data_IF_272603316079
#
_entry.id   IF_272603316079
#
_cell.length_a   1.000
_cell.length_b   1.000
_cell.length_c   1.000
_cell.angle_alpha   90.00
_cell.angle_beta   90.00
_cell.angle_gamma   90.00
#
_symmetry.space_group_name_H-M   'P 1'
#
loop_
_entity.id
_entity.type
_entity.pdbx_description
1 polymer ?
#
# COMPACT_ATOMS: atom_id res chain seq x y z
N UNK A 1 13.90 -3.54 9.57
CA UNK A 1 14.26 -2.48 10.34
C UNK A 1 12.68 -2.33 10.90
N UNK A 2 12.82 -1.99 12.47
CA UNK A 2 11.86 -1.43 13.17
C UNK A 2 11.63 -0.23 12.89
N UNK A 3 9.98 -0.18 12.54
CA UNK A 3 8.61 0.96 12.08
C UNK A 3 8.91 1.98 13.45
N UNK A 4 9.58 2.96 13.31
CA UNK A 4 9.52 3.85 14.84
C UNK A 4 8.19 5.06 14.07
N UNK A 5 7.04 4.21 15.21
CA UNK A 5 6.09 5.15 15.16
C UNK A 5 6.09 5.61 16.05
N UNK A 6 5.89 7.21 15.94
CA UNK A 6 5.72 8.64 16.88
C UNK A 6 4.53 8.21 17.40
N UNK A 7 3.90 8.25 18.70
CA UNK A 7 2.94 8.02 19.20
C UNK A 7 2.76 9.20 20.66
N UNK A 8 1.27 9.83 20.38
CA UNK A 8 1.60 11.07 21.35
C UNK A 8 0.04 10.29 22.36
N UNK A 9 0.78 10.12 23.61
CA UNK A 9 -0.06 9.72 24.48
C UNK A 9 -0.63 10.98 25.72
N UNK A 10 -1.62 10.95 26.36
CA UNK A 10 -2.60 11.49 27.19
C UNK A 10 -2.31 10.49 28.54
N UNK A 11 -1.31 11.88 29.17
CA UNK A 11 -1.47 11.32 31.30
C UNK A 11 -1.98 12.73 31.91
N UNK A 12 -3.46 12.21 32.07
CA UNK A 12 -4.45 13.44 32.69
C UNK A 12 -4.75 14.63 31.43
N UNK A 13 -4.19 16.06 31.76
CA UNK A 13 -3.56 17.11 30.95
C UNK A 13 -2.93 17.39 30.36
N UNK A 14 -2.11 16.38 30.46
CA UNK A 14 -0.83 16.43 29.54
C UNK A 14 -0.10 15.68 28.40
N UNK A 15 0.53 16.31 27.31
CA UNK A 15 0.76 15.74 26.32
C UNK A 15 2.17 14.89 26.51
N UNK A 16 2.62 13.80 26.15
CA UNK A 16 3.66 12.80 26.41
C UNK A 16 3.96 12.37 24.78
N UNK A 17 4.77 12.63 24.41
CA UNK A 17 5.43 12.28 22.59
C UNK A 17 6.61 10.73 22.92
N UNK A 18 5.89 9.71 22.55
CA UNK A 18 6.48 8.52 23.06
C UNK A 18 7.26 7.79 21.34
N UNK A 19 8.37 7.28 21.37
CA UNK A 19 9.28 6.45 20.10
C UNK A 19 8.95 5.74 20.86
N UNK A 20 8.21 4.83 20.01
CA UNK A 20 8.33 3.13 20.60
C UNK A 20 8.96 2.38 19.23
N UNK A 21 10.44 1.64 19.41
CA UNK A 21 10.41 0.23 19.07
C UNK A 21 9.96 -0.45 18.81
N UNK A 22 8.29 -0.58 18.42
CA UNK A 22 7.33 -1.72 18.49
C UNK A 22 7.58 -3.01 18.30
N UNK A 23 7.77 -4.32 19.45
CA UNK A 23 7.60 -5.49 19.27
C UNK A 23 5.85 -5.86 19.72
N UNK A 24 5.15 -6.71 18.78
CA UNK A 24 4.06 -6.68 18.67
C UNK A 24 3.13 -7.60 20.08
N UNK A 25 3.90 -7.68 20.92
CA UNK A 25 2.86 -7.90 22.09
C UNK A 25 3.11 -6.81 23.44
N UNK A 26 3.25 -5.91 23.01
CA UNK A 26 3.25 -4.60 24.15
C UNK A 26 1.65 -3.77 23.89
N UNK A 27 1.02 -4.16 22.81
CA UNK A 27 -0.38 -3.77 22.26
C UNK A 27 -1.94 -3.91 23.65
N UNK A 28 -1.22 -5.56 23.88
CA UNK A 28 -2.31 -6.17 25.55
C UNK A 28 -1.97 -5.47 26.94
N UNK A 29 -0.33 -5.21 26.83
CA UNK A 29 -0.16 -4.58 28.30
C UNK A 29 -0.80 -2.62 28.07
N UNK A 30 -0.44 -1.87 27.14
CA UNK A 30 -1.37 -0.72 26.97
C UNK A 30 -2.85 -0.74 27.00
N UNK A 31 -3.62 -1.48 26.45
CA UNK A 31 -5.27 -1.55 26.91
C UNK A 31 -4.83 -2.15 28.20
N UNK A 32 -4.49 -2.73 29.26
CA UNK A 32 -4.66 -3.34 30.64
C UNK A 32 -4.46 -1.83 31.70
N UNK A 33 -3.67 -0.80 30.60
CA UNK A 33 -3.56 0.39 31.69
C UNK A 33 -4.68 1.77 31.41
N UNK A 34 -5.75 1.62 30.64
CA UNK A 34 -6.35 2.31 30.47
C UNK A 34 -5.95 3.59 29.67
N UNK A 35 -4.69 3.52 29.17
CA UNK A 35 -4.20 4.13 27.60
C UNK A 35 -4.70 3.45 26.54
N UNK A 36 -5.94 4.74 26.20
CA UNK A 36 -6.18 5.10 24.57
C UNK A 36 -5.21 5.46 23.64
N UNK A 37 -4.77 4.67 22.41
CA UNK A 37 -3.59 4.98 21.32
C UNK A 37 -4.80 6.04 20.59
N UNK A 38 -4.53 7.25 20.80
CA UNK A 38 -4.41 7.97 19.94
C UNK A 38 -3.49 8.01 18.82
N UNK A 39 -3.74 6.83 17.79
CA UNK A 39 -3.47 7.39 16.17
C UNK A 39 -3.23 8.91 15.62
N UNK A 40 -2.16 9.53 15.23
CA UNK A 40 -2.00 10.59 15.11
C UNK A 40 -2.56 10.58 13.84
N UNK A 41 -3.83 10.87 12.98
CA UNK A 41 -4.30 11.11 11.78
C UNK A 41 -4.09 12.40 11.56
N UNK A 42 -2.81 13.24 12.10
CA UNK A 42 -2.44 14.13 11.28
C UNK A 42 -1.44 13.60 10.03
N UNK A 43 -1.22 14.21 8.48
CA UNK A 43 -0.90 14.08 7.43
C UNK A 43 0.58 13.89 7.82
N UNK A 44 1.35 13.07 6.84
CA UNK A 44 3.08 12.92 6.99
C UNK A 44 3.53 13.38 6.12
N UNK A 45 2.92 13.94 5.41
CA UNK A 45 3.36 14.82 4.02
C UNK A 45 1.94 15.18 3.55
N UNK A 46 2.64 16.63 2.78
CA UNK A 46 1.93 17.15 1.78
C UNK A 46 2.00 17.41 0.27
N UNK A 47 0.82 17.72 -0.33
CA UNK A 47 1.62 18.19 -1.86
C UNK A 47 2.71 18.89 -2.18
N UNK A 48 3.19 19.65 -1.36
CA UNK A 48 4.49 20.71 -1.21
C UNK A 48 5.82 19.71 -1.00
N UNK A 49 5.83 18.57 -0.54
CA UNK A 49 6.90 17.33 0.01
C UNK A 49 6.86 16.37 -0.81
N UNK A 50 5.97 16.24 -2.11
CA UNK A 50 6.23 15.26 -3.62
C UNK A 50 7.03 16.29 -4.65
N UNK A 51 8.33 15.88 -4.95
CA UNK A 51 9.23 16.25 -5.80
C UNK A 51 8.98 15.25 -7.03
N UNK A 52 9.24 15.77 -8.49
CA UNK A 52 8.67 15.35 -9.89
C UNK A 52 10.15 14.32 -9.81
N UNK A 53 10.07 12.81 -9.93
CA UNK A 53 11.47 11.76 -10.09
C UNK A 53 11.80 11.33 -9.05
N UNK A 54 11.08 11.93 -7.38
CA UNK A 54 11.75 11.23 -6.54
C UNK A 54 10.82 10.11 -6.46
N UNK A 55 11.69 8.89 -5.88
CA UNK A 55 11.34 7.69 -5.51
C UNK A 55 11.28 7.07 -4.33
N UNK A 56 10.02 6.17 -3.66
CA UNK A 56 10.02 5.98 -2.45
C UNK A 56 9.69 4.36 -2.32
N UNK A 57 10.65 3.57 -1.51
CA UNK A 57 10.06 1.91 -1.57
C UNK A 57 9.50 2.15 -0.34
N UNK A 58 8.33 1.12 -0.74
CA UNK A 58 7.61 0.56 0.36
C UNK A 58 7.82 -0.71 1.20
N UNK A 59 7.43 -1.27 2.16
CA UNK A 59 7.63 -2.46 2.91
C UNK A 59 7.14 -3.52 1.74
N UNK A 60 7.44 -4.53 1.90
CA UNK A 60 7.33 -6.26 1.37
C UNK A 60 6.29 -6.81 1.96
N UNK A 61 5.86 -7.46 0.64
CA UNK A 61 4.20 -8.49 1.45
C UNK A 61 4.21 -9.44 0.81
N UNK A 62 4.15 -10.84 1.27
CA UNK A 62 3.99 -12.47 0.90
C UNK A 62 2.79 -12.31 0.27
N UNK A 63 2.47 -13.39 -0.75
CA UNK A 63 1.37 -13.77 -1.02
C UNK A 63 0.80 -14.75 -0.52
N UNK A 64 0.17 -15.13 0.49
CA UNK A 64 -0.46 -16.44 0.71
C UNK A 64 -1.34 -17.39 -0.21
N UNK A 65 -1.33 -18.23 0.04
CA UNK A 65 -2.82 -18.97 -0.63
C UNK A 65 -4.25 -18.76 0.10
N UNK A 66 -3.63 -18.50 1.41
CA UNK A 66 -5.16 -17.89 1.95
C UNK A 66 -5.95 -16.65 1.74
N UNK A 67 -4.52 -15.24 1.54
CA UNK A 67 -4.84 -14.12 0.33
C UNK A 67 -5.39 -14.26 -0.69
N UNK A 68 -4.69 -15.52 -1.84
CA UNK A 68 -5.51 -15.26 -2.78
C UNK A 68 -7.10 -16.02 -3.03
N UNK A 69 -6.99 -17.32 -2.07
CA UNK A 69 -8.31 -18.06 -2.26
C UNK A 69 -9.34 -16.77 -1.09
N UNK A 70 -8.53 -16.14 -0.21
CA UNK A 70 -10.05 -15.20 0.59
C UNK A 70 -10.18 -14.26 -0.74
N UNK A 71 -9.33 -13.49 -1.21
CA UNK A 71 -9.69 -12.41 -2.51
C UNK A 71 -10.57 -13.17 -3.38
N UNK A 72 -10.50 -14.25 -3.98
CA UNK A 72 -11.31 -14.88 -5.21
C UNK A 72 -12.36 -14.92 -4.35
N UNK A 73 -12.74 -15.53 -3.42
CA UNK A 73 -13.95 -15.74 -2.54
C UNK A 73 -14.87 -14.47 -2.19
N UNK A 74 -13.89 -13.18 -1.96
CA UNK A 74 -14.72 -11.92 -1.78
C UNK A 74 -14.74 -10.98 -2.62
N UNK A 75 -14.22 -11.16 -3.84
CA UNK A 75 -14.71 -10.52 -5.34
C UNK A 75 -16.01 -11.67 -5.99
N UNK A 76 -16.03 -13.09 -5.65
CA UNK A 76 -16.45 -14.03 -6.06
C UNK A 76 -15.91 -13.94 -7.90
N UNK A 77 -14.50 -14.48 -7.64
CA UNK A 77 -13.93 -15.34 -8.82
C UNK A 77 -14.32 -16.60 -9.06
N UNK A 78 -14.83 -17.41 -10.38
CA UNK A 78 -15.39 -18.63 -10.49
C UNK A 78 -13.69 -19.17 -11.67
N UNK A 79 -12.99 -17.98 -11.88
CA UNK A 79 -12.22 -18.92 -13.08
C UNK A 79 -11.25 -19.49 -12.99
N UNK A 80 -11.13 -20.79 -13.61
CA UNK A 80 -10.51 -21.94 -13.05
C UNK A 80 -8.64 -21.96 -13.13
N UNK A 81 -8.42 -20.78 -13.59
CA UNK A 81 -7.13 -20.28 -13.52
C UNK A 81 -6.69 -19.90 -12.62
N UNK A 82 -7.85 -18.97 -11.80
CA UNK A 82 -7.08 -18.58 -10.77
C UNK A 82 -7.31 -20.15 -9.61
N UNK A 83 -8.52 -20.54 -9.55
CA UNK A 83 -9.10 -21.73 -8.38
C UNK A 83 -8.15 -23.11 -8.88
N UNK A 84 -7.76 -23.74 -9.85
CA UNK A 84 -7.37 -24.76 -10.16
C UNK A 84 -6.24 -25.10 -10.62
N UNK A 85 -5.09 -25.87 -10.12
CA UNK A 85 -3.67 -26.48 -10.46
C UNK A 85 -3.78 -26.86 -11.73
N UNK A 86 -4.59 -28.12 -11.95
CA UNK A 86 -4.47 -28.79 -12.83
C UNK A 86 -4.98 -28.02 -14.17
N UNK A 87 -5.92 -27.35 -14.15
CA UNK A 87 -6.84 -26.64 -15.44
C UNK A 87 -5.33 -25.36 -15.69
N UNK A 88 -4.69 -24.42 -14.26
CA UNK A 88 -3.43 -23.98 -14.92
C UNK A 88 -2.56 -24.68 -15.57
N UNK A 89 -1.66 -25.92 -15.15
CA UNK A 89 -1.07 -26.79 -15.87
C UNK A 89 -1.10 -26.91 -17.16
N UNK A 90 -2.62 -27.79 -17.92
CA UNK A 90 -3.13 -27.60 -18.79
C UNK A 90 -2.87 -26.55 -19.62
N UNK A 91 -2.52 -25.24 -19.53
CA UNK A 91 -2.55 -23.63 -19.94
C UNK A 91 -1.28 -23.36 -20.56
N UNK A 92 -0.15 -24.55 -19.86
CA UNK A 92 0.63 -24.56 -19.52
C UNK A 92 1.77 -23.77 -18.63
N UNK A 93 1.10 -23.31 -17.50
CA UNK A 93 1.12 -22.38 -16.28
C UNK A 93 1.68 -24.03 -15.07
N UNK A 94 3.21 -23.61 -14.62
CA UNK A 94 3.59 -24.44 -13.08
C UNK A 94 2.51 -24.43 -12.15
N UNK A 95 0.85 -24.12 -12.07
CA UNK A 95 -0.02 -23.79 -11.02
C UNK A 95 -0.48 -22.68 -11.51
N UNK A 96 -1.48 -22.38 -10.74
CA UNK A 96 -2.98 -21.25 -10.32
C UNK A 96 -2.06 -19.99 -10.25
N UNK A 97 -2.59 -18.92 -10.89
CA UNK A 97 -1.96 -17.65 -10.91
C UNK A 97 -3.04 -16.47 -9.62
N UNK A 98 -2.05 -15.64 -9.51
CA UNK A 98 -2.99 -14.62 -8.35
C UNK A 98 -3.61 -13.60 -9.08
N UNK A 99 -5.03 -13.59 -9.25
CA UNK A 99 -6.19 -12.30 -10.26
C UNK A 99 -5.22 -11.01 -9.89
N UNK A 100 -5.00 -10.24 -11.62
CA UNK A 100 -4.42 -9.19 -11.15
C UNK A 100 -5.00 -7.96 -10.21
N UNK A 101 -5.96 -8.06 -10.10
CA UNK A 101 -6.54 -7.16 -8.76
C UNK A 101 -5.70 -7.49 -7.82
N UNK A 102 -5.60 -8.77 -7.24
CA UNK A 102 -4.96 -8.93 -5.99
C UNK A 102 -3.43 -7.89 -6.08
N UNK A 103 -3.29 -8.35 -6.83
CA UNK A 103 -1.55 -7.37 -7.03
C UNK A 103 -1.65 -6.22 -6.93
N UNK A 104 -2.66 -5.41 -7.72
CA UNK A 104 -3.12 -3.94 -7.61
C UNK A 104 -3.57 -3.92 -6.30
N UNK A 105 -4.49 -4.49 -5.42
CA UNK A 105 -4.56 -4.18 -4.33
C UNK A 105 -3.87 -3.84 -2.99
N UNK A 106 -2.91 -4.76 -3.13
CA UNK A 106 -1.87 -5.25 -2.21
C UNK A 106 -0.79 -4.10 -2.83
N UNK A 107 -0.20 -3.76 -3.99
CA UNK A 107 0.09 -2.81 -4.37
C UNK A 107 -0.16 -1.04 -3.55
N UNK A 108 -1.08 -1.12 -4.23
CA UNK A 108 -2.27 0.54 -3.98
C UNK A 108 -2.05 0.29 -1.98
N UNK A 109 -1.96 -0.64 -1.57
CA UNK A 109 -2.44 -0.82 0.17
C UNK A 109 -1.10 -0.35 0.94
N UNK A 110 0.07 -0.78 0.20
CA UNK A 110 1.45 -0.55 0.32
C UNK A 110 2.07 0.99 -0.01
N UNK A 111 1.56 1.65 -0.85
CA UNK A 111 1.86 2.62 -1.29
C UNK A 111 0.63 3.80 -0.24
N UNK A 112 -0.35 3.45 0.14
CA UNK A 112 -1.40 4.34 1.19
C UNK A 112 -0.31 4.66 2.26
N UNK A 113 0.71 4.47 2.85
CA UNK A 113 1.64 4.85 3.88
C UNK A 113 2.27 5.79 3.46
N UNK A 114 2.36 5.99 2.11
CA UNK A 114 3.21 7.62 1.70
C UNK A 114 2.64 8.83 1.75
N UNK A 115 0.78 8.24 1.93
CA UNK A 115 -0.19 9.26 1.78
C UNK A 115 -0.97 9.19 2.79
N UNK A 116 -0.13 8.87 3.47
CA UNK A 116 -1.15 8.81 5.04
C UNK A 116 -1.66 10.51 5.54
N UNK A 117 -2.71 10.30 6.06
CA UNK A 117 -3.61 11.97 6.12
C UNK A 117 -3.29 12.76 5.54
N UNK A 118 -3.13 12.55 3.94
CA UNK A 118 -3.11 13.63 3.27
C UNK A 118 -3.92 13.44 2.01
N UNK A 119 -4.04 12.55 1.88
CA UNK A 119 -4.69 12.02 0.47
C UNK A 119 -6.30 12.45 0.81
N UNK A 120 -7.08 12.93 -0.64
CA UNK A 120 -8.26 13.41 -0.55
C UNK A 120 -8.94 12.03 -1.34
N UNK A 121 -8.25 12.24 -2.47
CA UNK A 121 -8.87 10.90 -3.78
C UNK A 121 -8.01 10.18 -4.47
N UNK A 122 -8.07 8.87 -4.68
CA UNK A 122 -7.62 8.60 -6.15
C UNK A 122 -8.77 9.18 -7.29
N UNK A 123 -8.17 9.97 -7.89
CA UNK A 123 -9.28 10.32 -9.31
C UNK A 123 -8.93 9.31 -10.54
N UNK A 124 -7.63 9.05 -10.67
CA UNK A 124 -7.91 7.91 -11.91
C UNK A 124 -6.48 6.64 -11.91
N UNK A 125 -6.49 5.89 -12.46
CA UNK A 125 -5.29 4.65 -12.37
C UNK A 125 -5.27 4.70 -13.99
N UNK A 126 -4.30 4.79 -14.28
CA UNK A 126 -3.91 5.14 -15.97
C UNK A 126 -2.52 4.10 -16.34
N UNK A 127 -2.19 3.74 -17.44
CA UNK A 127 -1.20 2.58 -17.96
C UNK A 127 -0.96 1.26 -16.56
N UNK A 128 -2.12 1.11 -16.81
CA UNK A 128 -1.99 -0.18 -15.56
C UNK A 128 -1.83 -1.30 -16.97
N UNK A 129 -0.53 -2.21 -16.29
CA UNK A 129 0.20 -3.31 -17.05
C UNK A 129 0.73 -4.55 -16.68
N UNK A 130 -0.03 -5.65 -16.56
CA UNK A 130 0.31 -6.90 -15.28
C UNK A 130 1.26 -7.40 -16.82
N UNK A 131 2.21 -7.51 -16.17
CA UNK A 131 4.20 -7.93 -17.13
C UNK A 131 4.16 -9.21 -17.12
N UNK A 132 4.16 -9.86 -15.82
CA UNK A 132 4.20 -11.44 -14.65
C UNK A 132 3.24 -11.69 -13.85
N UNK A 133 3.10 -13.08 -14.72
CA UNK A 133 1.99 -13.83 -13.74
C UNK A 133 2.65 -13.96 -11.87
N UNK A 134 1.81 -13.38 -11.15
CA UNK A 134 1.87 -13.42 -9.78
C UNK A 134 1.41 -15.14 -9.28
N UNK A 135 2.38 -15.60 -8.05
CA UNK A 135 1.53 -17.01 -7.60
C UNK A 135 1.62 -16.79 -6.05
N UNK A 136 0.81 -17.44 -5.08
CA UNK A 136 0.87 -17.42 -4.07
C UNK A 136 2.43 -18.39 -3.68
N UNK A 137 3.48 -17.61 -2.73
CA UNK A 137 4.62 -17.58 -2.58
C UNK A 137 5.88 -16.69 -2.86
N UNK A 138 4.63 -15.84 -3.77
CA UNK A 138 5.57 -14.89 -4.54
C UNK A 138 5.49 -13.59 -3.20
N UNK A 139 6.80 -12.69 -2.84
CA UNK A 139 6.81 -11.48 -2.19
C UNK A 139 7.19 -10.25 -2.90
N UNK A 140 6.06 -9.45 -3.01
CA UNK A 140 5.94 -8.23 -3.50
C UNK A 140 6.78 -7.29 -2.89
N UNK A 141 6.84 -6.16 -3.59
CA UNK A 141 7.46 -4.88 -3.24
C UNK A 141 7.17 -4.14 -3.81
N UNK A 142 6.85 -2.60 -4.00
CA UNK A 142 6.54 -1.40 -4.53
C UNK A 142 7.26 -0.26 -4.49
N UNK A 143 7.96 0.38 -5.50
CA UNK A 143 8.67 1.17 -5.56
C UNK A 143 8.18 2.06 -6.74
N UNK A 144 7.59 3.71 -5.44
CA UNK A 144 6.26 4.65 -5.96
C UNK A 144 7.70 5.71 -6.33
N UNK A 145 7.56 6.03 -7.99
CA UNK A 145 7.98 7.53 -8.57
C UNK A 145 6.67 8.46 -8.57
N UNK A 146 7.01 9.48 -8.40
CA UNK A 146 6.07 10.59 -8.60
C UNK A 146 6.79 11.33 -9.55
N UNK A 147 6.05 11.11 -10.88
CA UNK A 147 5.75 11.35 -12.33
C UNK A 147 5.62 12.81 -12.82
N UNK A 148 4.88 13.48 -11.95
CA UNK A 148 3.89 14.55 -12.04
C UNK A 148 3.26 15.38 -10.75
N UNK A 149 3.18 16.68 -11.07
CA UNK A 149 2.42 17.27 -10.00
C UNK A 149 2.13 18.40 -10.21
N UNK A 150 1.03 18.66 -10.06
CA UNK A 150 -0.12 20.69 -10.30
C UNK A 150 -0.53 20.37 -9.31
N UNK A 151 -1.01 22.09 -8.91
CA UNK A 151 -2.41 22.62 -8.35
C UNK A 151 -3.38 22.50 -9.00
N UNK A 152 -4.51 22.24 -8.38
CA UNK A 152 -5.95 22.65 -8.85
C UNK A 152 -6.46 23.70 -8.71
N UNK A 153 -7.79 23.85 -9.05
CA UNK A 153 -8.39 25.33 -8.83
C UNK A 153 -8.92 25.45 -7.77
N UNK A 154 -8.36 24.65 -6.41
CA UNK A 154 -8.98 25.12 -5.41
C UNK A 154 -7.32 24.72 -4.68
N UNK A 155 -7.16 25.61 -3.62
CA UNK A 155 -5.98 26.28 -3.17
C UNK A 155 -5.73 25.41 -1.79
N UNK A 156 -6.90 24.63 -1.38
CA UNK A 156 -6.33 23.53 -0.37
C UNK A 156 -6.33 22.24 -0.89
N UNK A 157 -5.61 22.13 -2.47
CA UNK A 157 -5.11 20.99 -3.00
C UNK A 157 -4.44 21.02 -4.15
N UNK A 158 -4.13 19.70 -4.27
CA UNK A 158 -2.72 19.54 -5.83
C UNK A 158 -3.23 17.91 -6.06
N UNK A 159 -3.02 17.87 -7.35
CA UNK A 159 -3.04 17.18 -7.65
C UNK A 159 -1.57 16.15 -8.06
N UNK A 160 -0.97 15.13 -7.72
CA UNK A 160 0.31 14.31 -8.25
C UNK A 160 -0.10 12.71 -8.98
N UNK A 161 0.68 13.05 -9.52
CA UNK A 161 0.67 11.60 -10.54
C UNK A 161 1.83 10.57 -9.64
N UNK A 162 1.32 9.04 -9.21
CA UNK A 162 1.99 8.87 -9.17
C UNK A 162 2.81 7.02 -9.72
N UNK A 163 3.59 6.46 -10.30
CA UNK A 163 3.87 5.63 -10.74
C UNK A 163 4.38 4.49 -9.97
N UNK A 164 3.50 3.68 -9.86
CA UNK A 164 3.66 2.09 -8.57
C UNK A 164 4.68 1.05 -9.57
N UNK A 165 5.93 1.28 -9.48
CA UNK A 165 6.50 -0.50 -9.86
C UNK A 165 6.88 -1.43 -8.77
N UNK A 166 6.15 -2.80 -9.34
CA UNK A 166 5.56 -3.89 -8.43
C UNK A 166 6.69 -4.63 -9.13
N UNK A 167 7.86 -5.35 -7.66
CA UNK A 167 8.40 -6.51 -7.97
C UNK A 167 8.23 -7.34 -7.33
N UNK A 168 8.57 -8.27 -7.77
CA UNK A 168 9.04 -9.53 -7.01
C UNK A 168 10.22 -9.92 -6.34
N UNK A 169 10.40 -11.16 -5.53
CA UNK A 169 11.18 -11.37 -4.80
C UNK A 169 12.66 -11.72 -5.92
N UNK A 170 12.63 -12.12 -7.00
CA UNK A 170 13.53 -12.07 -7.88
C UNK A 170 14.39 -10.82 -8.59
N UNK A 171 13.63 -9.70 -8.47
CA UNK A 171 13.94 -8.24 -8.92
C UNK A 171 13.01 -7.94 -9.89
N UNK A 172 11.92 -8.73 -10.55
CA UNK A 172 11.31 -9.02 -12.05
C UNK A 172 10.67 -7.69 -11.26
N UNK A 173 10.08 -6.85 -12.98
CA UNK A 173 8.59 -6.38 -12.32
C UNK A 173 7.73 -6.91 -12.87
N UNK A 174 6.32 -7.27 -12.06
CA UNK A 174 5.38 -7.69 -11.99
C UNK A 174 4.18 -6.98 -12.62
N UNK A 175 3.88 -5.43 -12.36
CA UNK A 175 3.15 -5.03 -12.45
C UNK A 175 3.41 -3.55 -12.42
N UNK A 176 2.86 -2.31 -13.40
CA UNK A 176 3.13 -0.93 -13.05
C UNK A 176 1.33 -0.04 -13.58
N UNK A 177 1.01 0.83 -12.81
CA UNK A 177 -0.04 1.55 -13.08
C UNK A 177 0.83 3.24 -12.57
N UNK A 178 0.11 4.33 -13.19
CA UNK A 178 -0.24 5.72 -12.91
C UNK A 178 -1.24 5.45 -12.12
N UNK A 179 -1.35 6.31 -10.66
CA UNK A 179 -2.12 7.18 -10.19
C UNK A 179 -2.22 8.29 -10.13
N UNK A 180 -3.76 9.06 -10.40
CA UNK A 180 -3.67 10.26 -10.16
C UNK A 180 -4.61 10.59 -8.95
N UNK A 181 -3.49 11.24 -7.94
CA UNK A 181 -4.03 11.22 -6.74
C UNK A 181 -3.88 12.80 -6.25
N UNK A 182 -5.38 12.76 -5.79
CA UNK A 182 -5.74 14.35 -5.20
C UNK A 182 -5.16 14.09 -3.83
N UNK A 183 -3.98 15.11 -3.34
CA UNK A 183 -3.91 15.84 -1.69
C UNK A 183 -3.86 16.92 -1.29
N UNK A 184 -3.80 16.68 -0.05
CA UNK A 184 -4.07 18.25 0.84
C UNK A 184 -2.76 18.93 0.42
N UNK A 185 -2.93 20.16 -0.06
CA UNK A 185 -1.63 21.49 0.37
C UNK A 185 -1.43 21.91 1.90
N UNK A 186 -0.21 22.30 2.09
CA UNK A 186 0.02 22.94 2.88
C UNK A 186 -0.75 24.20 2.89
N UNK A 187 -1.70 24.62 4.29
CA UNK A 187 -2.57 25.91 4.42
C UNK A 187 -1.95 27.34 4.33
#
# INVERSE_FOLDING_TARGET
MSVVSRIQVWEGSSLINLTLRSKPYMLGFIESIGMRIAMSCAPTRFFEDFEVGARYPTRTRLITEADHDAFCRLVGYEVPLFLDDGHARDRGLPGRICPSHLVMSFSTAMTGDLLEGCVIALVGVDEARFLKHVRPGDTLRTEVEIVSRRPTSKPDRGLIVMRDHVYNQHGEEVFHNDKSVLVRRRA
#
